data_IF_351940313291
#
_entry.id   IF_351940313291
#
_cell.length_a   1.000
_cell.length_b   1.000
_cell.length_c   1.000
_cell.angle_alpha   90.00
_cell.angle_beta   90.00
_cell.angle_gamma   90.00
#
_symmetry.space_group_name_H-M   'P 1'
#
loop_
_entity.id
_entity.type
_entity.pdbx_description
1 polymer ?
#
# COMPACT_ATOMS: atom_id res chain seq x y z
N UNK A 1 11.92 -17.55 -1.61
CA UNK A 1 12.23 -17.09 -1.54
C UNK A 1 11.96 -15.39 -2.52
N UNK A 2 11.09 -14.87 -2.22
CA UNK A 2 9.92 -13.97 -3.34
C UNK A 2 11.10 -12.76 -3.41
N UNK A 3 11.17 -12.25 -4.37
CA UNK A 3 12.17 -11.09 -4.67
C UNK A 3 10.77 -9.93 -5.32
N UNK A 4 11.09 -8.48 -5.38
CA UNK A 4 10.18 -7.74 -5.75
C UNK A 4 11.02 -7.69 -6.91
N UNK A 5 9.65 -6.87 -7.82
CA UNK A 5 10.20 -6.81 -9.20
C UNK A 5 9.45 -7.68 -10.42
N UNK A 6 7.94 -7.71 -10.18
CA UNK A 6 6.65 -8.01 -10.88
C UNK A 6 7.16 -6.92 -11.84
N UNK A 7 7.13 -7.31 -13.05
CA UNK A 7 7.24 -6.34 -14.63
C UNK A 7 5.89 -6.09 -14.31
N UNK A 8 5.72 -4.34 -14.81
CA UNK A 8 4.67 -3.10 -15.34
C UNK A 8 3.59 -4.35 -15.96
N UNK A 9 3.92 -4.98 -16.79
CA UNK A 9 2.67 -5.31 -17.87
C UNK A 9 2.12 -6.67 -17.35
N UNK A 10 2.12 -7.07 -15.33
CA UNK A 10 1.67 -8.09 -15.44
C UNK A 10 0.36 -7.90 -14.16
N UNK A 11 0.11 -6.33 -14.39
CA UNK A 11 -0.58 -5.84 -13.80
C UNK A 11 -1.60 -5.52 -14.56
N UNK A 12 -3.21 -5.49 -14.22
CA UNK A 12 -4.02 -4.52 -14.69
C UNK A 12 -4.38 -3.17 -14.27
N UNK A 13 -3.98 -2.08 -15.12
CA UNK A 13 -3.75 -1.16 -14.90
C UNK A 13 -5.12 0.30 -15.29
N UNK A 14 -5.54 -0.01 -16.61
CA UNK A 14 -5.88 0.79 -17.31
C UNK A 14 -5.76 2.14 -17.25
N UNK A 15 -6.30 3.13 -16.85
CA UNK A 15 -5.87 4.89 -16.83
C UNK A 15 -5.39 4.91 -15.46
N UNK A 16 -5.69 4.45 -14.39
CA UNK A 16 -4.89 4.10 -12.93
C UNK A 16 -3.33 4.24 -12.77
N UNK A 17 -2.96 5.69 -12.44
CA UNK A 17 -1.39 5.67 -12.54
C UNK A 17 -1.19 4.21 -11.62
N UNK A 18 0.43 4.18 -11.67
CA UNK A 18 1.09 2.74 -11.06
C UNK A 18 2.36 3.38 -10.86
N UNK A 19 2.65 3.05 -9.71
CA UNK A 19 4.26 2.91 -9.19
C UNK A 19 4.70 1.84 -9.68
N UNK A 20 5.91 2.26 -10.63
CA UNK A 20 6.70 1.68 -11.65
C UNK A 20 7.65 0.52 -11.09
N UNK A 21 8.15 -0.54 -11.92
CA UNK A 21 8.76 -1.44 -11.37
C UNK A 21 9.89 -1.35 -10.54
N UNK A 22 10.89 -0.13 -11.22
CA UNK A 22 12.17 0.39 -10.48
C UNK A 22 11.71 0.97 -9.20
N UNK A 23 10.72 1.94 -9.18
CA UNK A 23 10.22 2.44 -7.63
C UNK A 23 9.96 1.37 -7.12
N UNK A 24 8.88 0.53 -7.01
CA UNK A 24 8.19 -0.54 -6.16
C UNK A 24 9.51 -1.56 -5.72
N UNK A 25 10.65 -1.39 -6.87
CA UNK A 25 11.78 -2.39 -6.00
C UNK A 25 12.43 -1.69 -4.80
N UNK A 26 12.70 -0.70 -5.00
CA UNK A 26 13.33 0.22 -4.40
C UNK A 26 12.41 0.51 -3.22
N UNK A 27 10.83 0.61 -3.26
CA UNK A 27 10.13 0.75 -1.97
C UNK A 27 10.20 -0.34 -0.84
N UNK A 28 10.52 -1.82 -2.13
CA UNK A 28 10.00 -3.14 -1.26
C UNK A 28 11.34 -3.20 0.03
N UNK A 29 12.48 -2.85 -0.84
CA UNK A 29 14.25 -2.69 -0.08
C UNK A 29 14.04 -1.65 1.16
N UNK A 30 13.52 -0.99 0.54
CA UNK A 30 13.50 0.50 1.72
C UNK A 30 12.31 -0.37 2.51
N UNK A 31 11.46 -0.74 2.75
CA UNK A 31 10.60 -1.03 3.61
C UNK A 31 10.66 -2.40 4.87
N UNK A 32 11.87 -2.92 4.38
CA UNK A 32 12.34 -4.50 4.68
C UNK A 32 11.23 -5.07 5.46
N UNK A 33 10.57 -5.46 4.16
CA UNK A 33 9.60 -6.61 4.92
C UNK A 33 9.66 -7.69 5.75
N UNK A 34 8.75 -8.36 6.84
CA UNK A 34 9.11 -9.42 7.26
C UNK A 34 8.35 -10.36 7.15
N UNK A 35 8.26 -11.43 7.04
CA UNK A 35 7.36 -12.86 6.46
C UNK A 35 6.02 -12.46 7.45
N UNK A 36 5.66 -12.18 8.93
CA UNK A 36 4.69 -11.85 9.65
C UNK A 36 4.12 -10.21 9.79
N UNK A 37 4.81 -9.54 8.80
CA UNK A 37 4.18 -8.03 8.89
C UNK A 37 2.53 -7.64 8.76
N UNK A 38 2.39 -6.65 9.53
CA UNK A 38 1.01 -5.81 8.88
C UNK A 38 1.48 -4.69 8.37
N UNK A 39 0.75 -4.45 7.07
CA UNK A 39 1.35 -3.29 5.75
C UNK A 39 0.13 -2.61 5.87
N UNK A 40 0.10 -1.03 5.68
CA UNK A 40 -0.77 -0.91 5.56
C UNK A 40 -0.36 -0.29 3.93
N UNK A 41 -1.40 0.25 2.71
CA UNK A 41 -1.20 0.66 1.79
C UNK A 41 -2.14 1.66 1.63
N UNK A 42 -1.77 2.86 1.81
CA UNK A 42 -2.83 4.06 1.86
C UNK A 42 -2.65 4.56 0.62
N UNK A 43 -3.85 5.17 -0.38
CA UNK A 43 -3.94 5.00 -2.10
C UNK A 43 -3.19 3.90 -2.82
N UNK A 44 -3.76 2.66 -2.37
CA UNK A 44 -3.01 1.96 -3.49
C UNK A 44 -3.20 1.88 -5.14
N UNK A 45 -4.31 2.21 -5.07
CA UNK A 45 -4.12 2.69 -6.79
C UNK A 45 -4.52 0.77 -7.40
N UNK A 46 -4.04 0.55 -8.47
CA UNK A 46 -4.17 -0.47 -8.76
C UNK A 46 -3.89 -1.82 -8.02
N UNK A 47 -2.84 -1.28 -7.11
CA UNK A 47 -2.77 -2.51 -5.62
C UNK A 47 -1.27 -3.03 -5.67
N UNK A 48 -0.08 -2.42 -6.92
CA UNK A 48 1.29 -2.97 -7.49
C UNK A 48 1.74 -3.03 -6.07
N UNK A 49 1.66 -1.89 -5.11
CA UNK A 49 2.58 -2.15 -3.93
C UNK A 49 1.97 -3.15 -2.96
N UNK A 50 0.53 -2.99 -2.55
CA UNK A 50 -0.01 -3.98 -1.96
C UNK A 50 0.00 -5.50 -2.39
N UNK A 51 0.58 -6.10 -3.55
CA UNK A 51 0.75 -7.58 -4.07
C UNK A 51 2.29 -7.61 -3.61
N UNK A 52 2.91 -7.19 -4.26
CA UNK A 52 4.59 -7.44 -3.90
C UNK A 52 4.88 -7.32 -2.73
N UNK A 53 4.12 -6.43 -1.39
CA UNK A 53 4.00 -6.23 -0.01
C UNK A 53 3.78 -7.92 0.33
N UNK A 54 2.36 -7.94 -0.04
CA UNK A 54 1.69 -9.28 0.04
C UNK A 54 2.67 -10.84 0.34
N UNK A 55 3.27 -10.56 -1.24
CA UNK A 55 4.05 -11.69 -1.56
C UNK A 55 5.48 -11.72 -0.56
N UNK A 56 5.80 -10.73 0.04
CA UNK A 56 7.19 -10.58 1.15
C UNK A 56 6.63 -11.25 2.43
N UNK A 57 5.06 -10.83 2.71
CA UNK A 57 5.24 -11.29 4.13
C UNK A 57 3.63 -12.31 4.01
N UNK A 58 4.15 -13.87 3.26
CA UNK A 58 3.27 -15.08 3.42
C UNK A 58 2.41 -14.90 5.00
N UNK A 59 3.01 -15.09 5.78
CA UNK A 59 2.59 -15.10 7.38
C UNK A 59 1.93 -13.81 7.79
N UNK A 60 1.82 -12.49 6.78
CA UNK A 60 1.33 -11.12 7.45
C UNK A 60 -0.17 -11.10 6.60
N UNK A 61 -0.28 -9.59 6.50
CA UNK A 61 -1.63 -8.94 5.80
C UNK A 61 -1.42 -7.94 5.21
N UNK A 62 -2.19 -7.35 4.28
CA UNK A 62 -1.84 -6.22 3.74
C UNK A 62 -3.54 -5.58 3.93
N UNK A 63 -3.69 -4.71 4.29
CA UNK A 63 -4.84 -3.33 3.86
C UNK A 63 -4.51 -2.39 3.18
N UNK A 64 -5.28 -2.85 1.95
CA UNK A 64 -5.38 -1.82 0.54
C UNK A 64 -6.15 -0.68 0.81
N UNK A 65 -6.09 0.82 0.77
CA UNK A 65 -7.07 1.85 1.53
C UNK A 65 -6.96 2.80 0.16
N UNK A 66 -8.26 2.70 -0.75
CA UNK A 66 -8.06 3.35 -2.10
C UNK A 66 -9.97 4.11 -2.01
N UNK A 67 -9.94 5.49 -2.26
CA UNK A 67 -11.14 5.94 -2.77
C UNK A 67 -11.88 5.92 -3.77
N UNK A 68 -10.90 5.84 -4.80
CA UNK A 68 -11.76 5.79 -6.41
C UNK A 68 -12.36 4.72 -6.91
N UNK A 69 -13.60 4.46 -7.05
CA UNK A 69 -14.24 2.95 -7.71
C UNK A 69 -13.49 2.35 -8.75
N UNK A 70 -12.87 2.78 -9.19
CA UNK A 70 -12.36 2.45 -10.78
C UNK A 70 -11.00 1.71 -10.09
N UNK A 71 -10.12 2.63 -9.75
CA UNK A 71 -9.13 1.67 -8.94
C UNK A 71 -9.52 1.11 -7.85
N UNK A 72 -10.46 1.20 -7.25
CA UNK A 72 -10.65 -0.55 -6.16
C UNK A 72 -11.35 -1.42 -6.84
N UNK A 73 -11.83 -1.47 -8.36
CA UNK A 73 -11.93 -2.79 -9.05
C UNK A 73 -10.88 -2.93 -9.49
N UNK A 74 -9.77 -2.13 -10.33
CA UNK A 74 -8.54 -2.92 -10.34
C UNK A 74 -7.74 -3.18 -9.17
N UNK A 75 -7.90 -2.96 -8.46
CA UNK A 75 -7.12 -3.40 -7.02
C UNK A 75 -7.67 -4.96 -6.82
N UNK A 76 -9.28 -5.07 -7.23
CA UNK A 76 -9.74 -6.69 -6.50
C UNK A 76 -9.31 -7.48 -7.91
N UNK A 77 -8.85 -6.57 -8.88
CA UNK A 77 -9.04 -7.85 -10.00
C UNK A 77 -7.26 -8.37 -10.16
N UNK A 78 -6.89 -7.27 -9.93
CA UNK A 78 -5.42 -8.01 -9.89
C UNK A 78 -4.82 -8.74 -8.78
N UNK A 79 -5.48 -8.46 -7.23
CA UNK A 79 -5.50 -9.49 -6.28
C UNK A 79 -5.75 -10.59 -6.42
N UNK A 80 -7.20 -10.71 -7.23
CA UNK A 80 -7.39 -11.93 -8.03
C UNK A 80 -6.27 -12.30 -8.85
N UNK A 81 -6.34 -12.34 -9.89
CA UNK A 81 -5.07 -12.37 -10.60
C UNK A 81 -3.72 -12.97 -9.96
N UNK A 82 -3.04 -12.28 -8.85
CA UNK A 82 -2.34 -13.33 -7.92
C UNK A 82 -2.70 -14.31 -6.90
N UNK A 83 -3.80 -14.50 -7.08
CA UNK A 83 -4.78 -15.49 -5.34
C UNK A 83 -3.94 -14.80 -4.36
N UNK A 84 -4.31 -13.28 -4.38
CA UNK A 84 -3.91 -13.18 -2.83
C UNK A 84 -5.07 -12.05 -1.97
N UNK A 85 -6.21 -13.17 -2.12
CA UNK A 85 -7.87 -12.85 -2.00
C UNK A 85 -7.68 -12.71 0.02
N UNK A 86 -6.39 -13.75 0.43
CA UNK A 86 -7.16 -14.16 1.84
C UNK A 86 -6.04 -12.84 2.95
N UNK A 87 -4.64 -12.28 1.58
CA UNK A 87 -3.77 -11.85 1.74
C UNK A 87 -4.03 -10.11 1.98
N UNK A 88 -4.59 -9.86 1.14
CA UNK A 88 -5.19 -8.30 0.59
C UNK A 88 -6.16 -8.33 1.12
N UNK A 89 -6.22 -7.39 2.16
CA UNK A 89 -8.29 -6.65 2.34
C UNK A 89 -8.37 -5.40 1.76
N UNK A 90 -9.30 -5.07 0.90
CA UNK A 90 -9.45 -3.79 0.37
C UNK A 90 -9.92 -2.76 1.22
N UNK A 91 -10.23 -1.50 1.81
CA UNK A 91 -10.75 -0.39 2.91
C UNK A 91 -10.89 0.22 1.52
N UNK A 92 -12.34 0.18 0.62
CA UNK A 92 -12.71 1.52 -0.08
C UNK A 92 -13.25 2.56 0.79
N UNK A 93 -12.24 3.29 0.91
CA UNK A 93 -12.48 4.93 1.54
C UNK A 93 -11.59 5.69 1.04
N UNK A 94 -11.70 7.03 1.66
CA UNK A 94 -10.70 7.88 1.87
C UNK A 94 -10.34 8.22 3.35
N UNK A 95 -8.62 8.03 3.40
CA UNK A 95 -7.91 7.99 4.70
C UNK A 95 -7.65 9.25 5.05
N UNK A 96 -8.34 9.92 6.45
CA UNK A 96 -7.78 8.63 7.50
C UNK A 96 -8.98 7.84 7.58
N UNK A 97 -9.99 8.33 7.30
CA UNK A 97 -11.17 6.86 8.05
C UNK A 97 -11.07 5.69 7.51
N UNK A 98 -11.18 5.41 8.43
CA UNK A 98 -11.16 3.88 8.47
C UNK A 98 -10.07 3.13 8.86
N UNK A 99 -8.79 4.23 9.43
CA UNK A 99 -7.69 3.57 9.73
C UNK A 99 -7.70 3.36 11.07
N UNK A 100 -8.35 3.96 11.91
CA UNK A 100 -8.72 3.94 13.57
C UNK A 100 -9.12 2.33 13.78
N UNK A 101 -9.97 1.80 12.82
CA UNK A 101 -10.27 0.58 13.17
C UNK A 101 -9.18 -0.79 12.72
N UNK A 102 -8.34 0.07 12.15
CA UNK A 102 -6.99 -1.43 11.34
C UNK A 102 -6.65 -2.08 12.95
N UNK A 103 -5.85 -2.80 12.37
CA UNK A 103 -5.16 -3.58 13.64
C UNK A 103 -3.44 -2.62 13.49
N UNK A 104 -2.42 -2.73 14.13
CA UNK A 104 -1.38 -2.26 14.44
C UNK A 104 -0.40 -2.46 13.42
N UNK A 105 0.15 -2.11 12.61
CA UNK A 105 1.30 -1.71 11.77
C UNK A 105 2.41 -2.00 11.78
N UNK A 106 3.21 -2.14 10.79
CA UNK A 106 4.36 -2.62 10.54
C UNK A 106 5.49 -1.87 9.99
N UNK A 107 4.65 -1.46 8.37
CA UNK A 107 4.92 -0.78 7.52
C UNK A 107 3.59 0.35 7.14
N UNK A 108 3.75 0.97 6.81
CA UNK A 108 2.88 1.83 6.15
C UNK A 108 3.67 2.65 4.72
N UNK A 109 3.45 2.57 3.49
CA UNK A 109 3.21 2.98 2.19
C UNK A 109 1.98 4.18 2.36
N UNK A 110 2.54 5.61 1.67
CA UNK A 110 1.63 6.35 1.50
C UNK A 110 1.86 6.89 0.20
N UNK A 111 0.49 6.37 -0.87
CA UNK A 111 0.75 6.88 -1.97
C UNK A 111 0.48 8.01 -2.63
N UNK A 112 -0.83 8.69 -1.76
CA UNK A 112 -1.70 9.77 -1.72
C UNK A 112 -2.72 9.90 -0.66
N UNK A 113 -2.37 11.69 -0.43
CA UNK A 113 -3.13 11.54 0.74
C UNK A 113 -3.87 12.63 0.80
N UNK A 114 -4.27 13.20 -0.72
CA UNK A 114 -4.89 14.32 -0.62
C UNK A 114 -4.60 15.86 0.52
N UNK A 115 -5.39 15.75 1.19
CA UNK A 115 -5.01 16.99 1.90
C UNK A 115 -5.47 16.62 3.21
N UNK A 116 -5.25 15.24 3.79
CA UNK A 116 -4.91 14.77 5.06
C UNK A 116 -3.95 13.67 5.67
N UNK A 117 -2.81 14.42 5.44
CA UNK A 117 -1.77 13.74 5.54
C UNK A 117 -1.55 14.03 6.88
N UNK A 118 -1.37 15.26 7.60
CA UNK A 118 -1.13 15.03 9.18
C UNK A 118 -1.98 14.50 9.81
N UNK A 119 -3.55 14.19 9.43
CA UNK A 119 -4.33 13.02 10.50
C UNK A 119 -3.93 11.94 10.33
N UNK A 120 -3.42 11.33 9.12
CA UNK A 120 -2.85 10.01 8.46
C UNK A 120 -2.09 10.22 9.65
N UNK A 121 -0.91 10.92 9.66
CA UNK A 121 0.35 10.73 10.32
C UNK A 121 -0.14 10.80 11.44
N UNK A 122 -0.61 11.01 12.07
CA UNK A 122 -1.27 10.91 13.49
C UNK A 122 -1.85 9.56 13.83
N UNK A 123 -2.53 9.54 13.09
CA UNK A 123 -3.18 7.85 13.47
C UNK A 123 -2.03 6.78 13.52
N UNK A 124 -1.38 6.97 12.32
CA UNK A 124 -0.16 5.95 12.08
C UNK A 124 0.81 6.11 13.24
N UNK A 125 0.78 6.92 13.86
CA UNK A 125 1.85 7.30 14.79
C UNK A 125 1.54 6.70 16.13
N UNK A 126 0.26 6.34 16.33
CA UNK A 126 -0.24 5.61 17.37
C UNK A 126 -0.71 3.82 17.14
N UNK A 127 -0.58 3.72 16.08
CA UNK A 127 -1.04 2.50 15.26
C UNK A 127 0.58 1.76 14.84
N UNK A 128 1.41 1.88 14.67
CA UNK A 128 3.28 2.01 14.15
C UNK A 128 3.66 1.15 15.19
N UNK A 129 3.89 -0.06 14.90
CA UNK A 129 4.52 -0.88 16.17
C UNK A 129 6.06 -0.30 16.33
N UNK A 130 6.87 -0.51 17.20
CA UNK A 130 7.98 -0.06 17.52
C UNK A 130 9.22 -0.91 16.56
N UNK A 131 10.06 0.31 15.82
CA UNK A 131 10.31 -0.37 14.39
C UNK A 131 9.95 -0.02 13.26
N UNK A 132 8.67 -0.21 13.55
CA UNK A 132 7.92 0.29 12.06
C UNK A 132 8.56 1.28 11.24
N UNK A 133 7.81 1.27 9.85
CA UNK A 133 7.93 2.09 8.73
C UNK A 133 7.53 2.73 7.85
N UNK A 134 7.63 4.28 7.70
CA UNK A 134 6.87 4.83 6.62
C UNK A 134 7.27 5.33 5.60
N UNK A 135 7.11 4.84 4.42
CA UNK A 135 7.51 5.31 3.12
C UNK A 135 6.59 6.28 2.33
N UNK A 136 6.78 7.08 2.15
CA UNK A 136 6.44 8.15 1.12
C UNK A 136 6.55 8.43 -0.22
N UNK A 137 5.40 8.21 -1.42
CA UNK A 137 5.67 8.16 -2.44
C UNK A 137 5.37 9.69 -2.91
N UNK A 138 5.93 10.49 -3.37
CA UNK A 138 5.72 12.02 -3.50
C UNK A 138 6.19 12.00 -5.21
N UNK A 139 4.72 12.12 -5.43
CA UNK A 139 4.92 12.70 -7.15
C UNK A 139 4.70 14.41 -7.11
N UNK A 140 3.93 15.25 -6.47
CA UNK A 140 3.82 16.34 -6.38
C UNK A 140 4.78 17.64 -5.24
N UNK A 141 4.99 18.73 -5.87
CA UNK A 141 5.36 19.47 -4.92
C UNK A 141 4.90 19.81 -3.60
N UNK A 142 3.60 19.99 -4.09
CA UNK A 142 2.37 20.00 -2.66
C UNK A 142 2.70 18.63 -2.00
N UNK A 143 2.67 17.74 -2.22
CA UNK A 143 2.87 16.38 -1.08
C UNK A 143 3.94 16.02 -0.44
N UNK A 144 5.13 17.05 -1.26
CA UNK A 144 6.58 16.84 -0.40
C UNK A 144 6.79 18.21 0.21
N UNK A 145 5.81 19.32 0.42
CA UNK A 145 5.10 20.21 1.15
C UNK A 145 4.75 19.83 2.11
N UNK A 146 3.65 18.56 2.28
CA UNK A 146 3.03 18.44 3.35
C UNK A 146 4.44 17.53 4.66
#
# INVERSE_FOLDING_TARGET
MNLPGIADEEFIRDKVPMTKEEIRILTMCKAKIRPDNIIWDIGAGTGSLSIEAALLAPQGKVYAIEKKDLAVDLLHQNIAKFKLEDKVKVIATEAPKGLGELPNCDVVFIGGSGKHMFEILDIIDSKLNEGGRIIVNAVTIQTISE
#
